data_IF_590953949843
#
_entry.id   IF_590953949843
#
_cell.length_a   1.000
_cell.length_b   1.000
_cell.length_c   1.000
_cell.angle_alpha   90.00
_cell.angle_beta   90.00
_cell.angle_gamma   90.00
#
_symmetry.space_group_name_H-M   'P 1'
#
loop_
_entity.id
_entity.type
_entity.pdbx_description
1 polymer ?
#
# COMPACT_ATOMS: atom_id res chain seq x y z
N UNK A 1 -17.77 37.61 -6.57
CA UNK A 1 -16.32 37.00 -6.96
C UNK A 1 -15.92 37.08 -5.60
N UNK A 2 -15.58 37.91 -4.75
CA UNK A 2 -15.26 37.80 -3.18
C UNK A 2 -15.13 36.07 -2.35
N UNK A 3 -17.11 36.02 -2.74
CA UNK A 3 -17.97 34.27 -2.20
C UNK A 3 -17.32 33.32 -3.44
N UNK A 4 -16.71 33.59 -4.35
CA UNK A 4 -16.71 32.42 -5.12
C UNK A 4 -14.75 32.50 -4.98
N UNK A 5 -14.00 33.57 -4.73
CA UNK A 5 -12.47 32.83 -3.96
C UNK A 5 -12.82 32.03 -2.56
N UNK A 6 -13.46 32.49 -1.69
CA UNK A 6 -13.80 31.74 -0.78
C UNK A 6 -14.51 30.59 -0.14
N UNK A 7 -15.15 30.62 -1.61
CA UNK A 7 -15.50 28.79 -1.62
C UNK A 7 -14.54 28.36 -2.61
N UNK A 8 -13.36 28.81 -3.37
CA UNK A 8 -12.64 28.06 -4.09
C UNK A 8 -11.16 27.68 -3.19
N UNK A 9 -11.07 28.64 -1.57
CA UNK A 9 -10.35 28.06 -0.79
C UNK A 9 -10.46 27.18 0.48
N UNK A 10 -11.60 26.64 0.10
CA UNK A 10 -12.57 25.65 0.96
C UNK A 10 -12.03 24.27 0.34
N UNK A 11 -11.78 24.38 -1.50
CA UNK A 11 -11.23 23.22 -2.02
C UNK A 11 -9.79 23.03 -1.82
N UNK A 12 -8.92 23.65 -0.99
CA UNK A 12 -7.57 23.70 -0.83
C UNK A 12 -7.55 22.23 -0.15
N UNK A 13 -6.48 21.69 -0.84
CA UNK A 13 -6.06 20.09 -0.58
C UNK A 13 -4.42 19.93 -1.14
N UNK A 14 -4.31 18.75 -0.30
CA UNK A 14 -3.06 17.86 -0.82
C UNK A 14 -3.07 16.84 -1.26
N UNK A 15 -2.46 16.46 -2.44
CA UNK A 15 -2.50 15.25 -3.18
C UNK A 15 -1.23 14.49 -2.92
N UNK A 16 -1.03 13.59 -3.59
CA UNK A 16 0.44 12.54 -3.63
C UNK A 16 -0.19 11.87 -4.80
N UNK A 17 0.20 11.30 -6.40
CA UNK A 17 0.15 10.47 -6.98
C UNK A 17 1.56 9.71 -7.80
N UNK A 18 1.60 8.70 -7.92
CA UNK A 18 2.35 8.06 -8.25
C UNK A 18 3.10 9.01 -9.98
N UNK A 19 4.37 8.95 -10.29
CA UNK A 19 4.87 9.26 -11.42
C UNK A 19 5.97 8.52 -11.77
N UNK A 20 6.55 8.24 -13.59
CA UNK A 20 7.62 7.66 -13.98
C UNK A 20 8.91 7.53 -12.79
N UNK A 21 9.22 6.55 -13.31
CA UNK A 21 10.90 6.32 -12.73
C UNK A 21 11.69 6.69 -10.93
N UNK A 22 10.32 6.03 -10.33
CA UNK A 22 10.53 6.54 -8.93
C UNK A 22 10.04 7.85 -8.21
N UNK A 23 9.43 8.63 -9.44
CA UNK A 23 8.73 10.32 -9.13
C UNK A 23 7.90 10.11 -8.17
N UNK A 24 6.96 11.18 -7.84
CA UNK A 24 5.81 11.75 -7.22
C UNK A 24 5.14 12.99 -7.26
N UNK A 25 4.22 13.17 -8.45
CA UNK A 25 3.62 14.33 -8.13
C UNK A 25 3.01 14.82 -6.49
N UNK A 26 3.88 15.37 -6.08
CA UNK A 26 3.25 16.12 -4.56
C UNK A 26 2.79 17.55 -4.89
N UNK A 27 1.29 17.50 -5.27
CA UNK A 27 0.58 18.52 -5.22
C UNK A 27 -0.17 19.11 -3.98
N UNK A 28 0.43 20.46 -3.99
CA UNK A 28 -0.50 21.41 -3.21
C UNK A 28 -1.32 22.18 -3.75
N UNK A 29 -2.68 22.42 -3.40
CA UNK A 29 -3.55 22.99 -3.94
C UNK A 29 -3.93 24.12 -2.96
N UNK A 30 -3.60 25.80 -3.14
CA UNK A 30 -3.64 26.69 -2.00
C UNK A 30 -4.35 27.55 -2.69
N UNK A 31 -4.96 28.32 -1.48
CA UNK A 31 -5.33 29.56 -1.83
C UNK A 31 -4.01 30.67 -2.54
N UNK A 32 -4.59 31.60 -3.59
CA UNK A 32 -3.87 32.73 -4.74
C UNK A 32 -2.44 32.64 -3.70
N UNK A 33 -2.28 33.70 -2.57
CA UNK A 33 -1.65 34.51 -1.95
C UNK A 33 -0.92 33.73 -1.28
N UNK A 34 -1.02 32.32 -0.56
CA UNK A 34 -0.34 31.51 -0.24
C UNK A 34 0.59 30.31 -0.87
N UNK A 35 0.05 30.39 -2.27
CA UNK A 35 0.83 29.69 -3.32
C UNK A 35 2.01 30.33 -3.81
N UNK A 36 1.56 31.73 -4.57
CA UNK A 36 2.49 32.59 -4.65
C UNK A 36 3.69 32.89 -3.79
N UNK A 37 3.23 32.79 -2.16
CA UNK A 37 4.60 33.22 -1.42
C UNK A 37 5.33 32.00 -1.29
N UNK A 38 4.84 30.72 -1.59
CA UNK A 38 5.02 29.72 -1.28
C UNK A 38 6.36 29.54 -2.45
N UNK A 39 5.69 29.83 -3.76
CA UNK A 39 6.78 29.82 -4.62
C UNK A 39 7.70 30.44 -5.14
N UNK A 40 7.19 31.90 -4.33
CA UNK A 40 8.48 32.72 -4.96
C UNK A 40 9.24 32.33 -3.40
N UNK A 41 9.12 32.19 -2.54
CA UNK A 41 10.41 31.56 -1.42
C UNK A 41 11.42 30.58 -1.97
N UNK A 42 10.65 29.61 -2.42
CA UNK A 42 11.67 28.27 -2.81
C UNK A 42 12.47 28.97 -4.19
N UNK A 43 11.73 29.81 -5.07
CA UNK A 43 12.47 30.51 -6.40
C UNK A 43 13.65 31.35 -5.91
N UNK A 44 13.39 32.22 -4.68
CA UNK A 44 14.48 33.23 -3.97
C UNK A 44 15.41 31.89 -3.59
N UNK A 45 15.37 31.24 -2.52
CA UNK A 45 16.06 30.26 -2.73
C UNK A 45 17.11 29.45 -3.21
N UNK A 46 16.68 29.28 -4.69
CA UNK A 46 17.05 28.21 -5.89
C UNK A 46 18.11 29.64 -6.56
N UNK A 47 17.41 30.81 -6.38
CA UNK A 47 18.46 31.88 -6.96
C UNK A 47 19.73 32.55 -6.44
N UNK A 48 19.81 31.84 -5.05
CA UNK A 48 20.68 31.92 -4.16
C UNK A 48 21.37 30.93 -3.62
N UNK A 49 21.31 29.95 -4.58
CA UNK A 49 21.92 28.33 -4.38
C UNK A 49 23.09 28.24 -5.68
N UNK A 50 24.11 28.15 -5.16
CA UNK A 50 25.16 28.00 -6.56
C UNK A 50 26.05 26.91 -6.20
N UNK A 51 25.64 25.74 -6.32
CA UNK A 51 26.36 24.38 -6.10
C UNK A 51 26.08 23.37 -7.29
N UNK A 52 25.57 23.69 -8.16
CA UNK A 52 25.97 22.93 -9.29
C UNK A 52 24.64 22.13 -9.63
N UNK A 53 23.34 22.40 -8.84
CA UNK A 53 22.07 21.30 -9.05
C UNK A 53 21.17 22.33 -10.06
N UNK A 54 20.60 21.94 -10.68
CA UNK A 54 19.08 22.14 -11.32
C UNK A 54 18.31 23.18 -10.34
N UNK A 55 18.22 24.07 -11.12
CA UNK A 55 16.95 25.61 -10.24
C UNK A 55 15.91 24.30 -9.41
N UNK A 56 15.30 23.56 -10.61
CA UNK A 56 14.09 22.78 -10.43
C UNK A 56 14.51 21.83 -9.15
N UNK A 57 15.83 21.36 -8.70
CA UNK A 57 15.86 20.61 -7.66
C UNK A 57 16.39 21.08 -6.37
N UNK A 58 16.83 22.40 -6.59
CA UNK A 58 16.96 23.26 -5.16
C UNK A 58 15.97 23.71 -4.38
N UNK A 59 14.62 23.92 -5.56
CA UNK A 59 13.37 24.56 -5.28
C UNK A 59 12.40 22.87 -4.62
N UNK A 60 12.54 21.71 -5.19
CA UNK A 60 12.15 20.91 -4.65
C UNK A 60 12.70 20.06 -3.32
N UNK A 61 13.82 20.04 -3.47
CA UNK A 61 14.78 19.55 -1.93
C UNK A 61 14.45 20.41 -0.98
N UNK A 62 14.55 22.22 -1.37
CA UNK A 62 14.24 23.32 -0.15
C UNK A 62 12.58 23.35 0.06
N UNK A 63 11.52 22.92 -1.08
CA UNK A 63 9.98 22.31 -0.68
C UNK A 63 10.46 21.28 0.08
N UNK A 64 10.65 20.12 0.03
CA UNK A 64 10.53 19.19 1.18
C UNK A 64 11.34 19.23 2.59
N UNK A 65 12.35 20.34 2.27
CA UNK A 65 13.00 20.35 3.77
C UNK A 65 12.31 21.28 4.43
N UNK A 66 11.75 22.56 3.94
CA UNK A 66 10.56 22.93 4.75
C UNK A 66 9.48 22.52 5.03
N UNK A 67 8.80 21.63 4.48
CA UNK A 67 7.58 20.72 4.64
C UNK A 67 8.37 19.59 6.16
N UNK A 68 8.82 19.27 5.75
CA UNK A 68 9.24 18.17 6.96
C UNK A 68 10.48 17.99 7.78
N UNK A 69 10.75 19.22 7.96
CA UNK A 69 11.46 19.98 8.67
C UNK A 69 13.22 18.84 8.23
N UNK A 70 13.72 18.42 7.21
CA UNK A 70 14.58 17.51 7.66
C UNK A 70 15.15 17.93 6.47
N UNK A 71 16.93 17.58 6.47
CA UNK A 71 17.89 17.86 5.02
C UNK A 71 17.23 16.96 4.01
N UNK A 72 17.32 17.27 2.68
CA UNK A 72 16.70 16.34 1.63
C UNK A 72 18.12 15.53 1.04
N UNK A 73 19.67 15.91 1.50
CA UNK A 73 20.52 14.53 1.79
C UNK A 73 20.38 13.75 2.64
N UNK A 74 19.05 13.83 3.86
CA UNK A 74 19.22 12.79 4.51
C UNK A 74 18.15 11.70 4.52
N UNK A 75 18.18 10.32 5.14
CA UNK A 75 17.27 9.22 4.69
C UNK A 75 15.56 9.44 5.38
N UNK A 76 14.87 9.49 4.68
CA UNK A 76 13.63 9.76 5.36
C UNK A 76 12.78 8.87 5.99
N UNK A 77 12.83 8.39 7.76
CA UNK A 77 12.05 7.68 8.10
C UNK A 77 10.53 7.86 7.84
N UNK A 78 10.22 7.39 6.77
CA UNK A 78 9.04 6.66 6.36
C UNK A 78 8.58 5.77 7.43
N UNK A 79 7.18 5.80 7.74
CA UNK A 79 6.70 4.04 8.39
C UNK A 79 6.27 3.92 6.89
N UNK A 80 7.33 3.36 6.23
CA UNK A 80 7.22 2.79 5.19
C UNK A 80 5.54 1.65 5.41
N UNK A 81 4.79 1.56 4.66
CA UNK A 81 4.05 0.75 5.07
C UNK A 81 4.63 -0.24 3.10
N UNK A 82 5.64 -0.60 3.22
CA UNK A 82 5.87 -1.21 2.08
C UNK A 82 6.11 -2.82 2.58
N UNK A 83 5.41 -4.04 1.33
CA UNK A 83 5.30 -5.17 1.28
C UNK A 83 6.38 -5.23 -0.51
N UNK A 84 6.44 -6.38 0.05
CA UNK A 84 7.76 -6.92 -0.34
C UNK A 84 8.13 -8.41 -0.24
N UNK A 85 8.57 -9.55 -0.88
CA UNK A 85 9.22 -10.46 -0.71
C UNK A 85 10.29 -10.62 0.12
N UNK A 86 10.86 -11.44 0.96
CA UNK A 86 12.10 -11.63 1.73
C UNK A 86 12.96 -11.99 1.24
N UNK A 87 13.11 -12.95 -0.20
CA UNK A 87 13.76 -13.13 -1.39
C UNK A 87 14.01 -11.74 -1.84
N UNK A 88 13.38 -10.68 -1.93
CA UNK A 88 13.50 -8.99 -2.49
C UNK A 88 14.12 -8.82 -1.83
N UNK A 89 13.76 -8.48 -0.38
CA UNK A 89 14.23 -7.71 0.70
C UNK A 89 16.10 -8.32 0.73
N UNK A 90 16.55 -9.70 0.62
CA UNK A 90 17.84 -10.52 0.76
C UNK A 90 18.35 -10.08 -0.42
N UNK A 91 17.96 -9.40 -1.49
CA UNK A 91 18.87 -9.37 -2.64
C UNK A 91 18.98 -10.88 -3.73
N UNK A 92 18.15 -11.82 -3.38
CA UNK A 92 18.05 -13.17 -3.96
C UNK A 92 16.65 -13.11 -5.44
N UNK A 93 15.75 -11.64 -5.65
CA UNK A 93 15.50 -11.80 -7.15
C UNK A 93 15.15 -10.14 -6.67
N UNK A 94 14.65 -9.71 -7.76
CA UNK A 94 14.16 -8.36 -8.60
C UNK A 94 12.69 -8.47 -8.70
N UNK A 95 11.83 -9.22 -7.73
CA UNK A 95 10.47 -8.52 -8.03
C UNK A 95 10.08 -7.37 -7.42
N UNK A 96 9.14 -6.28 -7.82
CA UNK A 96 8.90 -5.43 -7.21
C UNK A 96 8.47 -5.67 -6.37
N UNK A 97 8.48 -4.49 -4.68
CA UNK A 97 7.72 -3.78 -4.16
C UNK A 97 6.86 -3.74 -4.26
N UNK A 98 5.58 -3.21 -2.99
CA UNK A 98 4.47 -2.41 -3.16
C UNK A 98 4.31 -1.55 -2.03
N UNK A 99 4.05 -0.33 -2.47
CA UNK A 99 4.48 1.22 -1.25
C UNK A 99 3.23 1.61 -1.39
N UNK A 100 2.12 1.72 0.01
CA UNK A 100 1.08 2.31 0.38
C UNK A 100 0.44 3.06 -0.52
N UNK A 101 -0.64 3.62 -0.82
CA UNK A 101 -0.78 4.68 -1.90
C UNK A 101 0.15 4.98 -3.26
N UNK A 102 1.60 4.63 -3.21
CA UNK A 102 2.17 4.33 -4.64
C UNK A 102 1.85 3.76 -5.70
N UNK A 103 1.92 2.41 -5.27
CA UNK A 103 2.09 0.99 -6.08
C UNK A 103 2.84 0.38 -6.08
N UNK A 104 3.39 -0.26 -7.22
CA UNK A 104 4.92 -1.22 -7.36
C UNK A 104 5.94 -0.31 -7.33
N UNK A 105 6.70 -0.69 -6.82
CA UNK A 105 7.75 0.14 -6.50
C UNK A 105 9.33 -0.98 -6.99
N UNK A 106 10.53 -0.30 -7.79
CA UNK A 106 11.64 -1.25 -7.88
C UNK A 106 12.56 -1.80 -6.63
N UNK A 107 12.93 -3.30 -6.79
CA UNK A 107 13.25 -4.11 -5.49
C UNK A 107 14.61 -3.40 -5.11
N UNK A 108 15.29 -2.46 -6.35
CA UNK A 108 16.68 -1.86 -5.22
C UNK A 108 16.19 -0.82 -4.64
N UNK A 109 15.48 -0.06 -4.81
CA UNK A 109 14.55 1.23 -4.32
C UNK A 109 13.93 0.62 -3.59
N UNK A 110 12.99 -0.52 -2.99
CA UNK A 110 12.62 -0.86 -1.73
C UNK A 110 14.12 -1.31 -0.69
N UNK A 111 14.93 -1.83 -1.35
CA UNK A 111 16.26 -2.21 -0.40
C UNK A 111 16.72 -0.89 -0.17
N UNK A 112 17.03 -0.01 -0.92
CA UNK A 112 17.76 1.58 -0.76
C UNK A 112 16.62 1.97 0.15
N UNK A 113 15.71 2.24 1.24
CA UNK A 113 14.77 2.66 1.21
C UNK A 113 14.60 1.86 3.22
N UNK A 114 15.02 0.87 2.73
CA UNK A 114 14.83 -0.83 4.12
C UNK A 114 16.26 -0.42 4.63
N UNK A 115 17.16 -0.57 4.03
CA UNK A 115 18.30 -0.41 4.01
C UNK A 115 19.30 1.34 5.30
N UNK A 116 18.26 2.09 4.60
CA UNK A 116 19.14 3.43 4.84
C UNK A 116 17.96 3.79 6.42
N UNK A 117 17.15 3.11 6.38
CA UNK A 117 16.32 3.01 8.06
C UNK A 117 17.02 2.14 8.67
N UNK A 118 17.46 1.07 8.66
CA UNK A 118 18.43 0.36 9.60
C UNK A 118 19.87 1.38 9.69
N UNK A 119 20.46 1.88 8.82
CA UNK A 119 21.59 2.38 9.22
C UNK A 119 21.35 3.76 10.43
N UNK A 120 20.22 4.71 9.79
CA UNK A 120 20.16 5.81 10.89
C UNK A 120 19.53 5.68 12.03
N UNK A 121 19.96 5.77 13.21
CA UNK A 121 19.56 5.41 14.42
C UNK A 121 18.36 6.71 15.08
N UNK A 122 18.30 8.05 14.66
CA UNK A 122 17.31 8.64 14.64
C UNK A 122 16.04 8.45 13.56
N UNK A 123 16.07 7.44 13.12
CA UNK A 123 15.20 6.88 11.64
C UNK A 123 14.23 5.90 12.15
N UNK A 124 13.80 5.95 13.52
CA UNK A 124 12.58 4.72 13.43
C UNK A 124 11.78 4.49 12.31
N UNK A 125 12.44 3.58 11.52
CA UNK A 125 11.55 2.48 10.56
C UNK A 125 10.88 1.40 10.88
N UNK A 126 9.37 1.64 11.85
CA UNK A 126 9.01 0.54 12.27
C UNK A 126 8.71 -0.53 11.17
N UNK A 127 9.45 -1.20 10.86
CA UNK A 127 9.20 -2.49 9.65
C UNK A 127 8.16 -3.22 10.48
N UNK A 128 6.90 -2.76 9.53
CA UNK A 128 6.64 -3.89 10.34
C UNK A 128 6.31 -5.30 9.35
N UNK A 129 6.73 -6.37 9.77
CA UNK A 129 6.70 -7.24 8.96
C UNK A 129 5.71 -8.43 8.95
N UNK A 130 5.11 -8.37 7.55
CA UNK A 130 3.95 -9.12 7.18
C UNK A 130 4.47 -9.97 6.33
N UNK A 131 3.68 -11.22 6.56
CA UNK A 131 4.94 -12.50 6.41
C UNK A 131 4.04 -12.85 5.10
N UNK A 132 4.00 -13.57 4.44
CA UNK A 132 3.71 -13.89 3.15
C UNK A 132 3.15 -15.74 3.50
N UNK A 133 2.52 -15.98 3.53
CA UNK A 133 2.23 -17.93 3.87
C UNK A 133 3.07 -18.48 2.48
N UNK A 134 4.58 -19.35 2.61
CA UNK A 134 5.25 -19.61 1.76
C UNK A 134 4.61 -20.85 1.19
N UNK A 135 2.95 -21.21 1.31
CA UNK A 135 2.24 -22.00 -0.19
C UNK A 135 1.30 -21.38 -0.82
N UNK A 136 0.73 -20.11 -0.27
CA UNK A 136 -0.37 -19.81 -1.10
C UNK A 136 -0.38 -18.07 -1.10
N UNK A 137 1.14 -17.54 -0.81
CA UNK A 137 1.48 -16.08 -0.83
C UNK A 137 0.16 -15.20 -0.40
N UNK A 138 -0.63 -15.32 0.53
CA UNK A 138 -1.43 -14.86 1.31
C UNK A 138 -1.16 -14.48 2.64
N UNK A 139 -0.86 -12.94 3.27
CA UNK A 139 -0.86 -12.36 4.38
C UNK A 139 -1.61 -13.50 5.33
N UNK A 140 -0.56 -13.52 6.44
CA UNK A 140 -1.31 -14.24 7.54
C UNK A 140 -2.60 -13.64 8.14
N UNK A 141 -3.64 -14.59 8.08
CA UNK A 141 -5.03 -14.65 8.70
C UNK A 141 -5.24 -14.35 10.17
N UNK A 142 -6.08 -13.20 10.51
CA UNK A 142 -6.77 -12.73 11.70
C UNK A 142 -7.80 -12.43 11.49
N UNK A 143 -8.54 -13.08 12.76
CA UNK A 143 -9.90 -12.71 12.96
C UNK A 143 -10.05 -12.06 13.99
N UNK A 144 -11.18 -10.98 13.78
CA UNK A 144 -12.06 -10.60 14.83
C UNK A 144 -13.51 -10.69 15.20
N UNK A 145 -13.77 -10.81 16.52
CA UNK A 145 -15.13 -10.84 17.13
C UNK A 145 -16.07 -9.30 17.19
N UNK A 146 -14.99 -8.31 16.89
CA UNK A 146 -15.80 -7.05 16.47
C UNK A 146 -16.46 -6.89 15.47
N UNK A 147 -17.53 -6.17 15.04
CA UNK A 147 -18.47 -5.88 14.06
C UNK A 147 -17.88 -4.96 12.70
N UNK A 148 -16.91 -4.57 13.47
CA UNK A 148 -15.68 -2.72 12.46
C UNK A 148 -14.82 -3.84 12.61
N UNK A 149 -13.51 -3.85 11.17
CA UNK A 149 -12.66 -4.26 10.68
C UNK A 149 -11.46 -3.18 11.95
N UNK A 150 -10.65 -4.53 12.50
CA UNK A 150 -9.81 -3.42 13.67
C UNK A 150 -8.62 -3.29 12.76
N UNK A 151 -8.10 -2.31 12.92
CA UNK A 151 -6.55 -1.43 12.13
C UNK A 151 -6.24 -2.81 11.58
N UNK A 152 -5.30 -3.62 12.64
CA UNK A 152 -4.65 -4.43 11.74
C UNK A 152 -4.95 -5.57 10.86
N UNK A 153 -6.49 -5.43 10.89
CA UNK A 153 -7.18 -6.72 9.85
C UNK A 153 -7.49 -5.70 8.65
N UNK A 154 -8.10 -4.10 9.04
CA UNK A 154 -8.36 -3.57 7.92
C UNK A 154 -7.14 -3.51 7.13
N UNK A 155 -5.80 -3.18 7.72
CA UNK A 155 -4.37 -3.07 6.95
C UNK A 155 -4.27 -3.73 6.24
N UNK A 156 -4.51 -5.43 6.43
CA UNK A 156 -4.38 -6.55 5.73
C UNK A 156 -5.06 -6.34 4.71
N UNK A 157 -6.67 -5.98 4.94
CA UNK A 157 -7.23 -6.13 3.51
C UNK A 157 -6.69 -4.69 2.90
N UNK A 158 -6.11 -4.07 3.05
CA UNK A 158 -5.59 -2.39 2.38
C UNK A 158 -4.89 -3.47 1.38
N UNK A 159 -3.78 -4.46 1.98
CA UNK A 159 -2.73 -4.79 1.07
C UNK A 159 -3.13 -5.88 -0.04
N UNK A 160 -4.24 -6.54 0.67
CA UNK A 160 -4.60 -7.57 -0.09
C UNK A 160 -5.36 -7.20 -1.18
N UNK A 161 -6.01 -6.14 -0.98
CA UNK A 161 -7.00 -5.92 -1.99
C UNK A 161 -6.92 -4.44 -3.02
N UNK A 162 -5.92 -3.65 -2.61
CA UNK A 162 -4.91 -2.60 -3.24
C UNK A 162 -6.08 -1.19 -3.99
N UNK A 163 -7.13 -2.04 -4.86
CA UNK A 163 -8.41 -1.31 -4.68
C UNK A 163 -9.66 -1.47 -4.98
N UNK A 164 -10.80 -0.72 -5.25
CA UNK A 164 -11.79 -1.49 -4.65
C UNK A 164 -12.56 -2.68 -5.70
N UNK A 165 -12.87 -3.63 -4.83
CA UNK A 165 -12.86 -5.18 -4.76
C UNK A 165 -14.34 -5.43 -5.69
N UNK A 166 -14.80 -4.16 -5.68
CA UNK A 166 -16.23 -4.41 -6.47
C UNK A 166 -15.69 -4.69 -8.45
N UNK A 167 -16.34 -5.49 -8.94
CA UNK A 167 -15.67 -5.40 -10.23
C UNK A 167 -16.24 -4.55 -11.07
N UNK A 168 -14.30 -4.09 -11.97
CA UNK A 168 -14.13 -3.03 -12.88
C UNK A 168 -14.43 -1.82 -11.73
N UNK A 169 -13.88 -1.73 -10.86
CA UNK A 169 -14.07 -0.60 -10.28
C UNK A 169 -12.37 -0.58 -9.38
N UNK A 170 -11.48 0.57 -10.23
CA UNK A 170 -9.98 0.69 -9.32
C UNK A 170 -9.95 1.64 -8.79
N UNK A 171 -11.01 2.82 -8.11
CA UNK A 171 -10.99 3.14 -6.88
C UNK A 171 -10.27 2.75 -5.44
N UNK A 172 -9.59 4.12 -4.99
CA UNK A 172 -9.24 3.60 -4.28
C UNK A 172 -9.87 3.43 -2.75
N UNK A 173 -9.63 2.32 -1.83
CA UNK A 173 -10.55 1.77 -0.52
C UNK A 173 -10.30 3.05 0.02
N UNK A 174 -12.08 3.07 0.46
CA UNK A 174 -12.69 4.01 1.75
C UNK A 174 -13.09 3.40 3.04
N UNK A 175 -14.25 1.78 2.26
CA UNK A 175 -14.68 0.97 3.31
C UNK A 175 -13.51 0.04 3.53
N UNK A 176 -13.77 -0.85 4.66
CA UNK A 176 -13.89 -2.22 4.98
C UNK A 176 -15.07 -2.94 5.43
N UNK A 177 -15.35 -3.73 4.99
CA UNK A 177 -16.97 -4.27 5.08
C UNK A 177 -17.02 -5.54 4.50
N UNK A 178 -17.78 -6.30 4.99
CA UNK A 178 -18.18 -7.79 4.49
C UNK A 178 -18.71 -8.08 2.93
N UNK A 179 -18.16 -9.36 2.79
CA UNK A 179 -18.87 -9.27 1.78
C UNK A 179 -19.76 -10.45 1.49
N UNK A 180 -19.64 -11.34 2.77
CA UNK A 180 -21.49 -11.91 3.76
C UNK A 180 -21.79 -10.99 4.76
N UNK A 181 -23.05 -10.14 4.83
CA UNK A 181 -23.02 -8.80 5.81
C UNK A 181 -22.91 -9.65 7.14
N UNK A 182 -22.49 -8.64 8.19
CA UNK A 182 -22.61 -9.46 9.80
C UNK A 182 -23.86 -9.95 10.44
N UNK A 183 -24.82 -9.07 9.93
CA UNK A 183 -26.44 -9.26 10.17
C UNK A 183 -26.78 -10.49 9.84
N UNK A 184 -26.28 -11.05 8.54
CA UNK A 184 -26.12 -12.41 7.75
C UNK A 184 -25.81 -13.38 7.95
N UNK A 185 -24.88 -12.87 9.23
CA UNK A 185 -23.94 -14.20 9.92
C UNK A 185 -22.40 -14.52 9.84
N UNK A 186 -21.70 -13.43 8.52
CA UNK A 186 -20.94 -12.97 8.07
C UNK A 186 -19.98 -12.38 9.23
N UNK A 187 -18.93 -13.32 9.07
CA UNK A 187 -17.80 -13.44 10.23
C UNK A 187 -16.82 -11.78 10.05
N UNK A 188 -16.14 -10.68 10.82
CA UNK A 188 -15.19 -10.06 10.60
C UNK A 188 -13.95 -10.97 10.14
N UNK A 189 -13.53 -11.11 9.33
CA UNK A 189 -12.02 -12.22 8.92
C UNK A 189 -11.51 -11.60 7.82
N UNK A 190 -10.53 -11.98 7.45
CA UNK A 190 -9.34 -11.66 6.30
C UNK A 190 -10.58 -12.04 5.14
N UNK A 191 -10.71 -13.02 5.24
CA UNK A 191 -11.70 -14.39 4.32
C UNK A 191 -12.70 -13.17 3.44
N UNK A 192 -13.68 -13.17 4.51
CA UNK A 192 -15.22 -12.13 4.20
C UNK A 192 -14.75 -10.60 4.35
N UNK A 193 -13.68 -10.34 4.57
CA UNK A 193 -13.63 -8.37 4.72
C UNK A 193 -13.44 -8.50 2.72
N UNK A 194 -13.61 -7.04 2.15
CA UNK A 194 -13.32 -6.44 1.12
C UNK A 194 -13.17 -5.15 1.18
N UNK A 195 -11.96 -4.77 0.63
CA UNK A 195 -11.76 -3.31 0.43
C UNK A 195 -12.93 -2.32 -0.47
N UNK A 196 -13.18 -1.66 -0.41
CA UNK A 196 -14.38 -0.51 -0.85
C UNK A 196 -14.51 0.50 -1.22
N UNK A 197 -14.46 1.02 -2.48
CA UNK A 197 -14.75 2.46 -2.07
C UNK A 197 -15.90 2.88 -1.63
N UNK A 198 -16.25 4.42 -1.26
CA UNK A 198 -17.57 4.52 0.06
C UNK A 198 -18.95 4.23 -1.25
N UNK A 199 -18.72 4.89 -3.01
CA UNK A 199 -20.41 4.58 -3.15
C UNK A 199 -20.07 2.98 -3.69
N UNK A 200 -19.18 2.60 -4.13
CA UNK A 200 -19.56 0.55 -4.28
C UNK A 200 -20.30 0.06 -3.24
N UNK A 201 -19.47 0.77 -2.05
CA UNK A 201 -20.06 -0.05 -0.44
C UNK A 201 -21.37 0.23 -0.76
N UNK A 202 -22.04 1.75 -0.48
CA UNK A 202 -23.27 1.86 -0.38
C UNK A 202 -24.02 0.90 -1.84
N UNK A 203 -23.62 1.04 -2.73
CA UNK A 203 -24.49 0.23 -3.47
C UNK A 203 -25.07 -1.32 -3.35
N UNK A 204 -24.21 -2.16 -2.92
CA UNK A 204 -23.82 -3.17 -2.74
C UNK A 204 -25.00 -3.85 -1.26
N UNK A 205 -25.40 -2.81 -0.81
CA UNK A 205 -26.18 -2.90 0.11
C UNK A 205 -27.68 -2.67 -0.42
N UNK A 206 -27.78 -2.26 -1.47
CA UNK A 206 -29.52 -2.32 -1.77
C UNK A 206 -29.86 -3.76 -2.31
N UNK A 207 -31.25 -3.88 -2.58
CA UNK A 207 -31.98 -4.94 -2.26
C UNK A 207 -31.55 -5.72 -3.82
N UNK A 208 -31.46 -7.10 -3.49
CA UNK A 208 -30.88 -8.37 -4.86
C UNK A 208 -29.40 -8.15 -5.23
N UNK A 209 -28.04 -7.22 -4.44
CA UNK A 209 -26.89 -7.84 -4.67
C UNK A 209 -27.14 -9.14 -3.69
N UNK A 210 -25.52 -9.65 -4.07
CA UNK A 210 -24.91 -10.89 -3.26
C UNK A 210 -23.71 -10.78 -3.74
N UNK A 211 -23.23 -10.87 -2.48
CA UNK A 211 -21.51 -10.91 -2.46
C UNK A 211 -20.60 -12.14 -1.45
N UNK A 212 -20.22 -12.52 -1.92
CA UNK A 212 -19.43 -13.76 -1.40
C UNK A 212 -18.06 -13.93 -1.39
N UNK A 213 -16.78 -14.39 -0.57
CA UNK A 213 -15.55 -14.37 -0.68
C UNK A 213 -15.20 -15.10 -0.12
N UNK A 214 -14.05 -15.95 -0.58
CA UNK A 214 -13.17 -17.26 -0.24
C UNK A 214 -11.78 -17.14 -0.80
N UNK A 215 -10.90 -18.18 -0.30
CA UNK A 215 -9.95 -18.63 -1.34
C UNK A 215 -10.40 -19.39 -1.91
N UNK A 216 -9.69 -19.48 -3.46
CA UNK A 216 -9.83 -20.19 -4.44
C UNK A 216 -8.32 -20.24 -5.40
N UNK A 217 -7.86 -21.72 -5.38
CA UNK A 217 -6.30 -21.64 -5.91
C UNK A 217 -5.43 -20.76 -5.07
N UNK A 218 -5.35 -20.44 -3.62
CA UNK A 218 -4.17 -19.69 -3.37
C UNK A 218 -4.74 -17.98 -2.80
N UNK A 219 -5.41 -17.79 -3.98
CA UNK A 219 -5.99 -16.54 -4.32
C UNK A 219 -7.14 -16.18 -3.81
N UNK A 220 -7.55 -14.85 -2.76
CA UNK A 220 -8.58 -14.63 -2.68
C UNK A 220 -9.65 -13.80 -3.72
N UNK A 221 -10.78 -14.16 -3.75
CA UNK A 221 -11.92 -14.07 -4.92
C UNK A 221 -13.16 -14.31 -3.99
N UNK A 222 -14.00 -12.72 -4.93
CA UNK A 222 -15.03 -12.33 -4.22
C UNK A 222 -16.08 -12.54 -5.92
N UNK A 223 -16.94 -12.65 -5.46
CA UNK A 223 -18.17 -13.47 -6.10
C UNK A 223 -19.45 -12.70 -5.93
N UNK A 224 -19.29 -11.61 -6.89
CA UNK A 224 -20.80 -10.67 -6.97
C UNK A 224 -21.84 -11.16 -7.91
N UNK A 225 -23.01 -11.20 -7.45
CA UNK A 225 -24.30 -11.25 -7.77
C UNK A 225 -25.19 -9.99 -7.78
N UNK A 226 -25.17 -9.53 -9.18
CA UNK A 226 -25.80 -8.03 -9.18
C UNK A 226 -27.16 -8.52 -9.20
N UNK A 227 -28.27 -7.38 -8.93
CA UNK A 227 -29.53 -7.34 -8.87
C UNK A 227 -30.93 -8.16 -9.97
N UNK A 228 -29.79 -8.23 -10.90
CA UNK A 228 -30.23 -8.70 -12.54
C UNK A 228 -29.97 -10.07 -12.53
N UNK A 229 -29.40 -10.77 -11.59
CA UNK A 229 -28.89 -12.20 -11.63
C UNK A 229 -27.44 -12.36 -12.50
N UNK A 230 -27.20 -11.14 -12.98
CA UNK A 230 -25.49 -11.29 -13.58
C UNK A 230 -24.09 -11.54 -12.81
N UNK A 231 -23.14 -12.74 -12.71
CA UNK A 231 -22.69 -13.23 -12.11
C UNK A 231 -20.84 -12.68 -12.52
N UNK A 232 -20.01 -12.13 -11.71
CA UNK A 232 -19.05 -11.29 -11.76
C UNK A 232 -18.03 -11.91 -11.00
N UNK A 233 -16.93 -11.74 -10.97
CA UNK A 233 -15.72 -12.22 -10.12
C UNK A 233 -14.84 -11.09 -9.81
N UNK A 234 -13.88 -10.64 -8.66
CA UNK A 234 -13.33 -9.90 -8.39
C UNK A 234 -11.49 -10.80 -7.54
N UNK A 235 -10.81 -10.87 -8.61
CA UNK A 235 -9.53 -11.50 -7.88
C UNK A 235 -8.46 -10.89 -7.13
N UNK A 236 -8.05 -11.07 -6.41
CA UNK A 236 -7.25 -9.94 -5.30
C UNK A 236 -5.63 -10.29 -6.28
N UNK A 237 -5.48 -8.42 -6.60
CA UNK A 237 -4.20 -8.38 -7.14
C UNK A 237 -2.79 -9.74 -6.96
N UNK A 238 -1.62 -10.25 -7.56
CA UNK A 238 -0.75 -11.06 -7.13
C UNK A 238 0.07 -10.08 -6.01
N UNK A 239 -0.04 -10.02 -5.06
CA UNK A 239 0.80 -10.02 -3.84
C UNK A 239 2.27 -9.94 -4.85
N UNK A 240 3.53 -9.02 -4.79
CA UNK A 240 4.46 -8.93 -5.56
C UNK A 240 5.69 -9.80 -4.59
N UNK A 241 6.30 -10.09 -5.52
CA UNK A 241 7.29 -11.74 -4.91
C UNK A 241 6.85 -12.26 -6.18
N UNK A 242 8.19 -13.23 -5.85
CA UNK A 242 8.35 -14.59 -7.57
C UNK A 242 7.34 -15.39 -6.70
N UNK A 243 6.86 -15.74 -8.51
CA UNK A 243 5.12 -16.89 -7.99
C UNK A 243 5.30 -17.69 -7.27
N UNK A 244 4.80 -18.10 -6.26
CA UNK A 244 4.71 -19.62 -5.85
C UNK A 244 4.19 -20.45 -6.89
N UNK A 245 5.56 -21.31 -7.05
CA UNK A 245 4.89 -22.45 -7.84
C UNK A 245 4.79 -23.62 -6.96
N UNK A 246 2.88 -23.86 -6.92
CA UNK A 246 2.80 -25.22 -6.33
C UNK A 246 3.73 -26.17 -7.19
N UNK A 247 4.85 -26.84 -6.77
CA UNK A 247 5.39 -27.75 -7.06
C UNK A 247 4.37 -29.18 -6.88
N UNK A 248 3.71 -29.32 -7.54
CA UNK A 248 2.79 -30.85 -8.03
C UNK A 248 3.71 -31.98 -7.99
N UNK A 249 4.50 -31.83 -7.26
CA UNK A 249 5.50 -33.65 -7.49
C UNK A 249 5.84 -33.66 -5.98
N UNK A 250 5.11 -34.51 -5.31
CA UNK A 250 5.60 -34.81 -3.85
C UNK A 250 7.05 -35.51 -4.35
N UNK A 251 7.90 -35.90 -5.18
CA UNK A 251 8.95 -36.52 -5.19
C UNK A 251 9.99 -35.25 -5.28
N UNK A 252 9.71 -33.84 -5.22
CA UNK A 252 10.92 -32.81 -4.45
C UNK A 252 10.60 -32.34 -3.67
N UNK A 253 9.48 -32.93 -2.84
CA UNK A 253 9.25 -32.07 -1.68
C UNK A 253 9.97 -33.00 0.11
N UNK A 254 10.57 -33.81 -0.28
CA UNK A 254 11.68 -34.60 0.25
C UNK A 254 12.90 -34.06 0.50
N UNK A 255 13.51 -33.71 -0.52
CA UNK A 255 14.86 -32.99 -0.71
C UNK A 255 15.07 -31.62 0.18
N UNK A 256 13.97 -31.04 0.24
CA UNK A 256 13.75 -29.37 0.88
C UNK A 256 13.31 -28.92 1.92
N UNK A 257 13.30 -29.94 3.01
CA UNK A 257 12.71 -29.95 4.15
C UNK A 257 14.05 -29.77 5.13
N UNK A 258 15.14 -30.13 4.58
CA UNK A 258 16.62 -30.29 5.47
C UNK A 258 17.09 -29.25 5.51
N UNK A 259 17.20 -28.00 5.02
CA UNK A 259 18.10 -26.81 5.32
C UNK A 259 16.97 -25.41 5.57
N UNK A 260 17.09 -25.66 7.03
CA UNK A 260 17.43 -24.84 8.32
C UNK A 260 16.74 -25.59 9.60
N UNK A 261 18.22 -25.98 9.97
CA UNK A 261 18.66 -26.16 11.33
C UNK A 261 19.46 -25.47 11.55
N UNK A 262 19.27 -24.72 12.86
CA UNK A 262 20.14 -23.46 13.35
C UNK A 262 20.92 -24.47 14.71
N UNK A 263 21.76 -25.41 14.21
CA UNK A 263 22.27 -25.95 15.15
C UNK A 263 22.71 -25.07 16.26
N UNK A 264 22.72 -24.61 17.07
CA UNK A 264 23.39 -24.23 18.69
C UNK A 264 24.06 -24.99 19.44
N UNK A 265 25.80 -24.91 19.27
CA UNK A 265 26.78 -25.37 20.33
C UNK A 265 26.05 -24.79 21.81
N UNK A 266 25.71 -25.57 22.57
CA UNK A 266 25.40 -25.24 23.92
C UNK A 266 27.10 -25.96 24.08
N UNK A 267 27.59 -24.82 25.22
CA UNK A 267 29.27 -25.35 25.82
C UNK A 267 28.57 -25.44 27.58
N UNK A 268 29.25 -27.02 27.99
CA UNK A 268 29.54 -26.90 29.24
C UNK A 268 29.81 -28.51 29.16
#
# INVERSE_FOLDING_TARGET
MVERADRAAAQARVSCRPAPNGMVYFTVLLPLAQGIGMYAALKHHADTTFDGRSRGQVMTDTAFERITGRSAGTAVPVEVNLVMADTTLAGDDDCPGWLDGYGPVPAGFCRALTGDAVADKGARATLRRLYRHPRSGQLVAMESRARLFPKGLATLIDRRDQTCRTPYCDAPIRHHDHATPDRAGGKTSAENGLGECAACNYAKEAPGWQVSAGTQDGSHTARWVTPTGAVHYSIAPTLPGPPVRRRISDTEGRLSIDLITFDKPDAA
#
